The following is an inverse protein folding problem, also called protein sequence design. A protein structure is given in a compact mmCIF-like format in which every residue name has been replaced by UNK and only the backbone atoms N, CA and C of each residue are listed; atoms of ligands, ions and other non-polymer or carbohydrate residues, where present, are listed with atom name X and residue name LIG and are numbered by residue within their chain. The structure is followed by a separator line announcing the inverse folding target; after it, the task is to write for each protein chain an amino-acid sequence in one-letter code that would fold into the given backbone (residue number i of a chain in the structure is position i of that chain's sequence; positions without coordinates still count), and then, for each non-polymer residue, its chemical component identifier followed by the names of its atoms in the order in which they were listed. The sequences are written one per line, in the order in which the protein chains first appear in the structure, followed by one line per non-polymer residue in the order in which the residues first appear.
data_IF_184869288596
#
_entry.id   IF_184869288596
#
_cell.length_a   1.000
_cell.length_b   1.000
_cell.length_c   1.000
_cell.angle_alpha   90.00
_cell.angle_beta   90.00
_cell.angle_gamma   90.00
#
_symmetry.space_group_name_H-M   'P 1'
#
loop_
_entity.id
_entity.type
_entity.pdbx_description
1 polymer ?
#
# COMPACT_ATOMS: atom_id res chain seq x y z
N UNK A 1 -5.11 11.83 13.48
CA UNK A 1 -6.26 11.16 12.84
C UNK A 1 -5.26 10.26 11.32
N UNK A 2 -5.10 9.17 12.12
CA UNK A 2 -4.48 7.92 11.37
C UNK A 2 -5.54 7.52 10.19
N UNK A 3 -5.45 7.24 8.93
CA UNK A 3 -6.68 6.56 8.44
C UNK A 3 -6.98 5.46 8.48
N UNK A 4 -8.16 4.40 8.63
CA UNK A 4 -8.35 3.46 9.01
C UNK A 4 -8.40 2.67 7.50
N UNK A 5 -8.09 1.38 7.44
CA UNK A 5 -8.21 0.23 6.76
C UNK A 5 -9.50 0.73 6.50
N UNK A 6 -10.14 0.87 4.59
CA UNK A 6 -10.83 1.07 4.15
C UNK A 6 -11.35 -0.86 4.04
N UNK A 7 -12.98 -0.40 4.43
CA UNK A 7 -13.81 -2.07 4.23
C UNK A 7 -14.38 -1.84 2.50
N UNK A 8 -14.29 -2.80 2.34
CA UNK A 8 -15.01 -3.37 0.05
C UNK A 8 -16.66 -3.07 0.93
N UNK A 9 -17.12 -2.90 -0.21
CA UNK A 9 -18.61 -2.04 -0.49
C UNK A 9 -18.47 -3.23 -1.60
N UNK A 10 -20.03 -4.43 -1.39
CA UNK A 10 -20.59 -5.27 -2.68
C UNK A 10 -21.06 -4.14 -3.79
N UNK A 11 -20.60 -4.73 -4.36
CA UNK A 11 -21.57 -3.92 -6.24
C UNK A 11 -20.37 -2.62 -6.49
N UNK A 12 -19.65 -2.24 -5.54
CA UNK A 12 -18.54 -0.73 -5.29
C UNK A 12 -17.92 -1.49 -6.69
N UNK A 13 -17.82 -0.65 -8.27
CA UNK A 13 -16.58 -0.97 -9.35
C UNK A 13 -15.60 0.11 -9.47
N UNK A 14 -14.38 -0.60 -9.34
CA UNK A 14 -12.99 -0.16 -9.23
C UNK A 14 -12.98 1.02 -11.25
N UNK A 15 -12.75 2.23 -10.58
CA UNK A 15 -12.96 3.32 -11.51
C UNK A 15 -11.53 3.83 -11.72
N UNK A 16 -10.70 3.86 -10.52
CA UNK A 16 -9.11 4.68 -10.70
C UNK A 16 -8.12 3.87 -10.63
N UNK A 17 -7.42 3.63 -10.92
CA UNK A 17 -5.80 3.07 -10.84
C UNK A 17 -4.95 3.72 -10.34
N UNK A 18 -4.91 4.35 -8.85
CA UNK A 18 -3.98 5.02 -8.13
C UNK A 18 -2.07 4.85 -8.37
N UNK A 19 -1.52 4.95 -9.81
CA UNK A 19 -0.33 4.79 -9.64
C UNK A 19 1.09 5.58 -9.50
N UNK A 20 0.58 6.28 -8.22
CA UNK A 20 1.28 7.22 -7.59
C UNK A 20 2.17 6.37 -6.58
N UNK A 21 3.17 6.88 -6.49
CA UNK A 21 4.81 6.21 -5.66
C UNK A 21 4.14 6.50 -4.15
N UNK A 22 4.48 5.92 -3.28
CA UNK A 22 4.35 6.39 -1.66
C UNK A 22 4.78 7.37 -1.82
N UNK A 23 4.28 8.55 -0.63
CA UNK A 23 4.99 9.36 -0.64
C UNK A 23 4.79 10.69 -1.29
N UNK A 24 3.98 10.52 -2.26
CA UNK A 24 3.26 11.39 -3.40
C UNK A 24 2.03 11.89 -2.96
N UNK A 25 1.13 11.90 -1.88
CA UNK A 25 0.07 12.47 -1.12
C UNK A 25 -0.85 11.05 -1.59
N UNK A 26 -0.83 10.40 -1.16
CA UNK A 26 -1.62 8.76 -1.92
C UNK A 26 -3.01 9.06 -0.89
N UNK A 27 -1.89 8.92 0.52
CA UNK A 27 -3.52 8.92 1.72
C UNK A 27 -4.07 10.40 1.03
N UNK A 28 -3.76 11.46 1.33
CA UNK A 28 -4.81 12.70 0.44
C UNK A 28 -5.60 12.09 -0.82
N UNK A 29 -4.98 11.71 -1.35
CA UNK A 29 -5.76 11.10 -2.85
C UNK A 29 -6.72 10.23 -2.60
N UNK A 30 -6.46 8.90 -2.06
CA UNK A 30 -7.46 8.00 -1.46
C UNK A 30 -8.51 8.46 -0.97
N UNK A 31 -8.29 10.06 -0.18
CA UNK A 31 -9.62 10.38 0.82
C UNK A 31 -10.48 11.29 -0.21
N UNK A 32 -9.90 12.03 -1.23
CA UNK A 32 -10.11 12.52 -2.36
C UNK A 32 -11.41 11.92 -3.07
N UNK A 33 -10.72 10.69 -3.29
CA UNK A 33 -11.40 9.34 -4.27
C UNK A 33 -12.66 8.87 -3.42
N UNK A 34 -12.66 8.50 -1.89
CA UNK A 34 -13.74 8.24 -1.39
C UNK A 34 -14.90 9.35 -1.74
N UNK A 35 -14.34 10.33 -1.47
CA UNK A 35 -15.31 11.63 -1.73
C UNK A 35 -15.99 12.08 -3.08
N UNK A 36 -15.37 12.08 -3.95
CA UNK A 36 -15.72 11.98 -5.66
C UNK A 36 -16.49 11.17 -6.06
N UNK A 37 -16.21 9.93 -5.60
CA UNK A 37 -16.60 8.38 -6.05
C UNK A 37 -17.45 7.60 -5.38
N UNK A 38 -17.57 8.41 -3.98
CA UNK A 38 -19.09 7.53 -3.17
C UNK A 38 -18.40 6.04 -2.87
N UNK A 39 -17.18 6.29 -2.14
CA UNK A 39 -17.22 4.66 -2.18
C UNK A 39 -15.77 3.93 -1.39
N UNK A 40 -15.67 2.89 -0.68
CA UNK A 40 -14.43 2.84 -0.09
C UNK A 40 -12.91 2.89 -1.22
N UNK A 41 -11.76 3.52 -0.65
CA UNK A 41 -10.92 3.21 -1.74
C UNK A 41 -9.59 2.60 -1.15
N UNK A 42 -9.25 1.30 -1.82
CA UNK A 42 -7.81 0.27 -1.20
C UNK A 42 -6.62 1.19 -1.32
N UNK A 43 -5.97 1.59 0.15
CA UNK A 43 -4.98 2.38 0.25
C UNK A 43 -3.73 1.07 0.72
N UNK A 44 -2.76 1.00 -0.01
CA UNK A 44 -2.09 0.23 0.24
C UNK A 44 -1.46 -0.21 1.70
N UNK A 45 -0.57 0.80 2.46
CA UNK A 45 -0.02 1.49 3.55
C UNK A 45 -1.23 1.05 4.50
N UNK A 46 -2.37 1.01 4.78
CA UNK A 46 -3.37 1.15 5.56
C UNK A 46 -4.03 -0.24 5.47
N UNK A 47 -3.94 -1.04 4.50
CA UNK A 47 -4.04 -2.44 4.05
C UNK A 47 -3.76 -3.46 4.66
N UNK A 48 -2.13 -3.17 4.84
CA UNK A 48 -0.98 -4.02 5.00
C UNK A 48 -0.68 -3.88 6.32
N UNK A 49 -1.15 -2.73 6.96
CA UNK A 49 -0.66 -2.62 8.35
C UNK A 49 -1.79 -2.64 9.55
N UNK A 50 -2.84 -2.26 8.67
CA UNK A 50 -4.10 -2.22 9.53
C UNK A 50 -5.14 -3.22 9.40
N UNK A 51 -5.00 -3.51 8.05
CA UNK A 51 -6.42 -4.01 7.55
C UNK A 51 -6.15 -5.97 7.70
N UNK A 52 -7.13 -6.61 6.86
CA UNK A 52 -7.63 -7.89 7.38
C UNK A 52 -5.79 -8.62 7.14
N UNK A 53 -5.37 -9.36 8.18
CA UNK A 53 -4.14 -10.72 7.49
C UNK A 53 -4.50 -11.65 6.54
N UNK A 54 -5.37 -12.29 6.12
CA UNK A 54 -5.91 -12.53 4.78
C UNK A 54 -5.41 -11.38 3.38
N UNK A 55 -5.35 -10.30 3.52
CA UNK A 55 -4.98 -9.38 2.45
C UNK A 55 -3.72 -9.54 2.61
N UNK A 56 -2.81 -9.17 3.53
CA UNK A 56 -1.34 -9.37 3.15
C UNK A 56 -0.82 -10.91 2.83
N UNK A 57 -1.68 -11.86 3.10
CA UNK A 57 -1.06 -13.47 2.81
C UNK A 57 -1.47 -13.44 1.57
N UNK A 58 -2.59 -13.09 0.89
CA UNK A 58 -3.06 -12.79 -0.80
C UNK A 58 -1.87 -12.41 -1.38
N UNK A 59 -1.63 -10.73 -0.67
CA UNK A 59 -0.33 -10.56 -1.76
C UNK A 59 0.59 -11.09 -1.66
N UNK A 60 1.55 -11.92 -0.63
CA UNK A 60 2.62 -12.53 -0.56
C UNK A 60 2.81 -13.78 -1.19
N UNK A 61 1.31 -14.70 -1.83
CA UNK A 61 0.81 -16.07 -2.57
C UNK A 61 1.48 -15.14 -4.26
N UNK A 62 0.32 -13.81 -4.49
CA UNK A 62 0.27 -13.39 -5.56
C UNK A 62 1.75 -12.58 -6.03
N UNK A 63 3.28 -12.46 -5.13
CA UNK A 63 4.22 -12.05 -5.54
C UNK A 63 5.00 -13.48 -5.44
N UNK A 64 5.02 -14.49 -4.81
CA UNK A 64 5.37 -15.79 -5.02
C UNK A 64 5.33 -16.23 -6.69
N UNK A 65 4.54 -15.86 -7.50
CA UNK A 65 4.30 -16.36 -8.72
C UNK A 65 4.45 -14.84 -9.40
N UNK A 66 4.68 -14.09 -9.01
CA UNK A 66 5.35 -12.81 -10.08
C UNK A 66 6.60 -12.82 -10.50
N UNK A 67 7.07 -12.48 -12.11
CA UNK A 67 5.88 -12.34 -13.09
C UNK A 67 5.51 -13.50 -13.56
N UNK A 68 4.04 -13.74 -13.93
CA UNK A 68 3.45 -15.18 -14.54
C UNK A 68 4.50 -15.71 -15.79
N UNK A 69 5.04 -16.71 -15.94
CA UNK A 69 5.53 -17.50 -17.04
C UNK A 69 4.51 -18.41 -17.66
N UNK A 70 3.39 -18.53 -17.33
CA UNK A 70 2.41 -19.30 -18.23
C UNK A 70 1.14 -18.50 -18.18
N UNK A 71 -0.14 -19.27 -18.68
CA UNK A 71 -1.46 -18.01 -18.80
C UNK A 71 -2.16 -18.66 -17.77
N UNK A 72 -2.07 -20.08 -17.30
CA UNK A 72 -2.56 -20.38 -15.86
C UNK A 72 -2.26 -19.61 -14.85
N UNK A 73 -0.68 -19.14 -14.62
CA UNK A 73 -0.29 -18.36 -13.14
C UNK A 73 -0.82 -17.09 -13.22
N UNK A 74 -0.92 -16.16 -14.58
CA UNK A 74 -1.47 -15.35 -15.08
C UNK A 74 -3.06 -14.95 -14.82
N UNK A 75 -3.74 -15.96 -14.80
CA UNK A 75 -5.11 -16.10 -14.57
C UNK A 75 -5.38 -16.23 -12.70
N UNK A 76 -4.76 -17.01 -12.49
CA UNK A 76 -4.15 -16.87 -10.86
C UNK A 76 -3.85 -15.91 -10.20
N UNK A 77 -3.13 -15.03 -10.32
CA UNK A 77 -2.65 -13.76 -10.15
C UNK A 77 -3.79 -12.71 -10.63
N UNK A 78 -4.39 -12.68 -11.50
CA UNK A 78 -5.34 -12.16 -11.67
C UNK A 78 -6.89 -11.93 -10.51
N UNK A 79 -7.11 -13.86 -10.66
CA UNK A 79 -8.19 -13.88 -9.62
C UNK A 79 -7.61 -13.15 -8.40
N UNK A 80 -6.53 -13.48 -8.05
CA UNK A 80 -5.98 -13.10 -6.70
C UNK A 80 -5.91 -11.12 -6.49
N UNK A 81 -5.70 -10.73 -7.20
CA UNK A 81 -5.99 -8.91 -7.69
C UNK A 81 -7.01 -8.87 -7.57
N UNK A 82 -8.10 -9.53 -8.14
CA UNK A 82 -9.15 -9.42 -8.23
C UNK A 82 -10.03 -9.81 -6.89
N UNK A 83 -9.75 -10.37 -5.92
CA UNK A 83 -10.09 -10.65 -4.58
C UNK A 83 -9.68 -9.55 -3.55
N UNK A 84 -8.99 -8.72 -4.15
CA UNK A 84 -8.30 -7.71 -3.02
C UNK A 84 -9.14 -6.53 -3.31
N UNK A 85 -9.27 -6.11 -4.28
CA UNK A 85 -9.97 -5.00 -5.75
C UNK A 85 -11.31 -4.87 -5.30
N UNK A 86 -11.91 -5.93 -5.34
CA UNK A 86 -13.62 -6.46 -5.44
C UNK A 86 -14.15 -5.85 -4.27
N UNK A 87 -15.26 -4.31 -4.49
CA UNK A 87 -15.95 -3.73 -3.55
C UNK A 87 -15.18 -2.46 -3.46
N UNK A 88 -14.11 -2.39 -4.07
CA UNK A 88 -12.92 -1.08 -3.64
C UNK A 88 -13.39 -0.33 -5.11
N UNK A 89 -13.39 1.40 -4.93
CA UNK A 89 -14.38 2.16 -6.31
C UNK A 89 -12.65 2.55 -7.12
N UNK A 90 -11.53 2.42 -6.41
CA UNK A 90 -9.74 2.76 -6.47
C UNK A 90 -9.13 2.13 -5.65
N UNK A 91 -8.16 1.97 -5.80
CA UNK A 91 -6.43 1.10 -5.53
C UNK A 91 -5.29 2.42 -5.49
N UNK A 92 -5.41 2.25 -4.87
CA UNK A 92 -4.05 3.82 -4.41
C UNK A 92 -2.80 3.22 -3.56
N UNK A 93 -1.06 3.19 -3.10
CA UNK A 93 -0.19 2.87 -2.70
C UNK A 93 0.29 1.79 -3.17
N UNK A 94 1.12 1.15 -2.76
CA UNK A 94 1.42 -0.21 -2.91
C UNK A 94 0.61 -1.15 -2.47
N UNK A 95 0.19 -2.05 -3.13
CA UNK A 95 1.05 -2.58 -4.57
C UNK A 95 0.36 -1.90 -5.85
N UNK A 96 -0.56 -1.18 -5.76
CA UNK A 96 -1.02 -0.56 -6.61
C UNK A 96 -0.13 -0.29 -8.41
N UNK A 97 0.91 0.64 -7.73
CA UNK A 97 1.80 1.01 -8.71
C UNK A 97 2.33 -0.24 -9.48
N UNK A 98 2.99 -1.50 -9.26
CA UNK A 98 3.50 -2.15 -9.66
C UNK A 98 2.54 -3.13 -10.68
N UNK A 99 1.86 -3.34 -10.14
CA UNK A 99 0.45 -4.16 -10.75
C UNK A 99 -0.67 -3.24 -12.24
N UNK A 100 0.09 -2.19 -12.70
CA UNK A 100 -0.96 -1.09 -13.39
C UNK A 100 -1.19 -1.97 -14.83
N UNK A 101 -0.16 -2.80 -15.50
CA UNK A 101 -0.99 -4.01 -16.54
C UNK A 101 -1.70 -4.82 -15.76
N UNK A 102 -1.88 -5.55 -14.79
CA UNK A 102 -2.43 -6.51 -14.62
C UNK A 102 -4.23 -5.86 -13.76
N UNK A 103 -3.69 -4.52 -13.06
CA UNK A 103 -5.49 -3.88 -13.27
C UNK A 103 -5.61 -3.08 -14.20
N UNK A 104 -5.01 -3.12 -15.16
CA UNK A 104 -5.73 -2.10 -16.39
C UNK A 104 -6.32 -3.34 -17.04
N UNK A 105 -5.88 -4.61 -17.34
CA UNK A 105 -6.52 -5.86 -18.27
C UNK A 105 -8.02 -6.25 -17.20
N UNK A 106 -7.64 -6.28 -16.00
CA UNK A 106 -9.14 -6.69 -14.94
C UNK A 106 -10.10 -5.25 -15.27
N UNK A 107 -9.37 -4.30 -15.32
CA UNK A 107 -10.09 -3.23 -15.30
C UNK A 107 -9.98 -2.02 -16.40
N UNK A 108 -10.32 -2.29 -17.54
CA UNK A 108 -10.32 -1.86 -18.81
C UNK A 108 -11.11 -0.31 -19.05
N UNK A 109 -11.96 0.33 -18.05
CA UNK A 109 -12.52 1.13 -18.21
C UNK A 109 -11.98 2.68 -16.91
N UNK A 110 -11.16 1.44 -16.33
CA UNK A 110 -10.87 2.23 -15.13
C UNK A 110 -9.63 3.48 -15.52
N UNK A 111 -9.92 4.58 -14.98
CA UNK A 111 -8.44 5.81 -15.25
C UNK A 111 -7.34 5.39 -14.89
N UNK A 112 -5.95 5.75 -15.48
CA UNK A 112 -5.23 5.81 -14.14
C UNK A 112 -4.49 6.93 -14.08
N UNK A 113 -4.82 7.11 -12.55
CA UNK A 113 -4.24 8.73 -11.76
C UNK A 113 -2.88 8.39 -11.11
N UNK A 114 -1.61 8.74 -11.84
CA UNK A 114 -0.10 8.58 -11.14
C UNK A 114 0.06 10.44 -10.18
N UNK A 115 -0.12 10.42 -8.71
CA UNK A 115 -0.24 11.39 -7.88
C UNK A 115 1.95 11.88 -7.89
N UNK A 116 2.04 12.66 -7.96
CA UNK A 116 2.92 13.24 -8.21
C UNK A 116 3.56 14.39 -7.51
N UNK A 117 4.90 14.64 -7.01
CA UNK A 117 5.28 15.98 -6.08
C UNK A 117 6.87 16.12 -6.50
N UNK A 118 7.52 17.19 -6.37
CA UNK A 118 8.86 17.29 -6.40
C UNK A 118 9.63 16.43 -5.91
N UNK A 119 10.84 15.65 -7.01
CA UNK A 119 11.88 14.31 -6.50
C UNK A 119 12.51 14.60 -5.33
N UNK A 120 12.90 16.12 -5.34
CA UNK A 120 13.91 15.97 -4.43
C UNK A 120 13.28 16.27 -2.77
N UNK A 121 11.84 16.26 -2.83
CA UNK A 121 11.21 16.61 -1.31
C UNK A 121 10.69 14.65 -1.48
N UNK A 122 10.28 13.99 -2.63
CA UNK A 122 9.75 12.82 -2.76
C UNK A 122 11.19 11.95 -2.30
N UNK A 123 12.27 12.06 -2.40
CA UNK A 123 12.82 11.26 -2.05
C UNK A 123 14.10 11.10 -0.45
N UNK A 124 14.08 12.55 -0.03
CA UNK A 124 13.92 12.72 1.20
C UNK A 124 13.00 11.97 1.89
N UNK A 125 11.81 11.96 1.95
CA UNK A 125 10.66 11.47 2.70
C UNK A 125 10.40 10.32 2.20
N UNK A 126 10.55 9.47 1.33
CA UNK A 126 11.03 8.02 0.97
C UNK A 126 12.25 7.88 1.38
N UNK A 127 13.46 7.77 2.03
CA UNK A 127 14.63 7.71 2.04
C UNK A 127 14.04 7.28 3.85
N UNK A 128 13.36 8.08 4.65
CA UNK A 128 12.78 8.12 6.03
C UNK A 128 11.96 6.87 6.13
N UNK A 129 11.20 7.07 5.20
CA UNK A 129 10.13 5.85 5.64
C UNK A 129 11.02 4.40 5.40
N UNK A 130 11.54 4.18 3.87
CA UNK A 130 12.41 2.53 3.72
C UNK A 130 13.40 2.32 5.03
N UNK A 131 14.08 3.35 5.12
CA UNK A 131 14.96 2.84 6.75
C UNK A 131 14.17 2.84 7.68
N UNK A 132 12.88 3.69 7.99
CA UNK A 132 12.33 2.53 9.07
C UNK A 132 11.24 1.63 8.69
N UNK A 133 11.29 1.17 7.81
CA UNK A 133 10.26 0.17 7.44
C UNK A 133 11.15 -1.18 7.43
N UNK A 134 12.90 -0.95 7.03
CA UNK A 134 13.19 -2.06 6.62
C UNK A 134 14.49 -2.69 7.66
N UNK A 135 14.42 -2.06 9.04
CA UNK A 135 14.93 -2.17 10.33
C UNK A 135 15.30 -3.60 10.48
N UNK A 136 16.15 -4.36 10.72
CA UNK A 136 16.82 -6.11 10.58
C UNK A 136 15.84 -6.39 11.68
N UNK A 137 15.64 -5.90 12.72
CA UNK A 137 14.90 -6.35 14.38
C UNK A 137 13.44 -6.38 14.08
N UNK A 138 13.06 -5.32 13.16
CA UNK A 138 11.37 -5.54 12.99
C UNK A 138 10.68 -7.23 12.28
N UNK A 139 11.70 -7.92 12.27
CA UNK A 139 10.74 -9.29 11.92
C UNK A 139 10.49 -10.04 13.01
N UNK A 140 11.89 -9.50 14.62
CA UNK A 140 11.51 -10.18 15.56
C UNK A 140 10.60 -9.62 16.27
N UNK A 141 10.24 -8.07 16.56
CA UNK A 141 9.71 -7.17 16.91
C UNK A 141 7.96 -7.54 16.67
N UNK A 142 7.79 -7.60 15.47
CA UNK A 142 6.36 -7.64 15.10
C UNK A 142 5.65 -8.86 15.11
N UNK A 143 6.74 -9.61 15.13
CA UNK A 143 6.25 -11.44 15.16
C UNK A 143 5.55 -11.82 15.71
N UNK A 144 5.09 -11.56 17.32
CA UNK A 144 3.79 -11.62 18.04
C UNK A 144 2.65 -10.68 17.73
N UNK A 145 2.78 -10.62 16.58
CA UNK A 145 1.42 -9.02 16.19
C UNK A 145 0.78 -9.87 14.96
N UNK A 146 -0.60 -10.22 15.20
CA UNK A 146 -1.22 -10.80 13.91
C UNK A 146 -1.09 -9.67 13.17
N UNK A 147 -0.85 -10.13 11.35
CA UNK A 147 -0.85 -9.60 10.25
C UNK A 147 0.81 -8.45 10.34
N UNK A 148 0.89 -7.96 11.13
CA UNK A 148 2.13 -6.95 11.02
C UNK A 148 3.31 -8.34 10.87
N UNK A 149 2.89 -9.46 11.06
CA UNK A 149 4.24 -10.59 11.26
C UNK A 149 4.77 -10.57 10.23
N UNK A 150 3.62 -10.65 9.50
CA UNK A 150 3.86 -10.56 7.50
C UNK A 150 4.58 -9.19 6.70
N UNK A 151 4.39 -8.42 7.82
CA UNK A 151 5.46 -6.73 7.06
C UNK A 151 6.16 -6.77 6.30
N UNK A 152 7.72 -7.00 7.09
CA UNK A 152 9.02 -7.46 6.71
C UNK A 152 8.86 -8.48 5.04
N UNK A 153 8.13 -9.34 5.56
CA UNK A 153 8.00 -10.93 4.02
C UNK A 153 6.91 -10.13 3.45
N UNK A 154 6.23 -8.98 3.22
CA UNK A 154 5.43 -8.49 1.99
C UNK A 154 6.44 -7.10 1.54
N UNK A 155 7.28 -6.43 2.39
CA UNK A 155 8.40 -5.93 1.77
C UNK A 155 9.41 -6.75 0.80
N UNK A 156 9.84 -7.46 1.57
CA UNK A 156 10.92 -8.64 1.14
C UNK A 156 10.29 -8.99 -0.20
N UNK A 157 9.12 -9.72 -0.41
CA UNK A 157 8.31 -10.24 -1.35
C UNK A 157 8.27 -9.09 -2.58
N UNK A 158 8.03 -7.69 -2.77
CA UNK A 158 8.05 -6.83 -3.75
C UNK A 158 9.58 -6.36 -3.79
N UNK A 159 10.54 -6.64 -3.19
CA UNK A 159 11.84 -6.50 -3.86
C UNK A 159 12.58 -6.76 -5.59
N UNK A 160 11.88 -8.05 -5.89
CA UNK A 160 12.44 -8.48 -7.09
C UNK A 160 10.99 -8.02 -8.23
N UNK A 161 10.12 -7.01 -7.85
CA UNK A 161 8.87 -6.87 -8.31
C UNK A 161 9.82 -5.55 -8.74
N UNK A 162 10.27 -4.59 -7.69
CA UNK A 162 10.79 -3.15 -7.54
C UNK A 162 11.93 -3.43 -8.89
N UNK A 163 12.96 -4.32 -8.55
CA UNK A 163 13.91 -4.54 -9.32
C UNK A 163 13.95 -4.81 -10.55
N UNK A 164 13.09 -5.57 -11.25
CA UNK A 164 12.50 -5.51 -12.21
C UNK A 164 11.94 -4.02 -13.24
N UNK A 165 10.93 -3.46 -12.14
CA UNK A 165 10.36 -1.84 -12.86
C UNK A 165 11.20 -1.23 -13.16
N UNK A 166 12.21 -0.91 -11.92
CA UNK A 166 12.99 0.36 -11.61
C UNK A 166 14.15 -0.22 -11.46
N UNK A 167 14.57 -1.16 -11.47
CA UNK A 167 16.22 -1.40 -11.48
C UNK A 167 17.25 -1.11 -10.27
N UNK A 168 16.31 -1.13 -8.87
CA UNK A 168 16.36 -0.77 -7.44
C UNK A 168 15.29 -1.08 -7.00
N UNK A 169 15.83 -1.23 -5.29
CA UNK A 169 14.55 -1.54 -4.29
C UNK A 169 14.40 -0.53 -3.26
N UNK A 170 15.49 -0.64 -2.41
CA UNK A 170 15.22 0.65 -1.11
C UNK A 170 16.58 0.85 -0.84
N UNK A 171 16.62 1.82 -0.09
CA UNK A 171 15.73 3.01 -0.13
C UNK A 171 15.52 3.88 -2.10
N UNK A 172 14.42 3.42 -2.68
CA UNK A 172 14.46 4.26 -3.80
C UNK A 172 14.77 5.71 -4.74
N UNK A 173 15.21 5.85 -5.30
CA UNK A 173 15.56 7.14 -5.64
C UNK A 173 14.84 8.07 -6.57
N UNK A 174 15.79 9.19 -7.27
CA UNK A 174 14.91 9.71 -8.21
C UNK A 174 14.97 8.65 -9.72
N UNK A 175 16.13 7.87 -9.40
CA UNK A 175 16.23 6.93 -10.51
C UNK A 175 14.43 6.08 -10.90
N UNK A 176 14.53 5.62 -9.67
CA UNK A 176 12.83 4.79 -9.61
C UNK A 176 11.78 6.11 -10.02
N UNK A 177 11.87 7.08 -9.55
CA UNK A 177 10.82 7.75 -9.64
C UNK A 177 10.58 8.29 -10.83
N UNK A 178 11.84 8.51 -11.52
CA UNK A 178 12.04 8.79 -13.20
C UNK A 178 11.19 8.07 -13.74
N UNK A 179 12.00 6.62 -13.75
CA UNK A 179 11.64 5.30 -14.59
C UNK A 179 10.19 5.02 -14.73
N UNK A 180 9.37 5.31 -13.07
CA UNK A 180 8.12 4.86 -12.96
C UNK A 180 7.63 5.83 -13.87
N UNK A 181 7.21 6.90 -14.04
CA UNK A 181 6.81 7.97 -15.43
C UNK A 181 6.64 7.49 -15.85
N UNK A 182 8.46 7.43 -16.19
CA UNK A 182 8.74 7.08 -17.74
C UNK A 182 7.27 5.59 -18.64
N UNK A 183 7.72 4.65 -17.15
CA UNK A 183 7.12 3.48 -17.77
C UNK A 183 5.80 3.30 -17.58
N UNK A 184 4.85 4.29 -17.24
CA UNK A 184 3.73 4.58 -16.92
C UNK A 184 3.17 5.01 -18.08
N UNK A 185 3.91 6.11 -18.83
CA UNK A 185 3.87 6.78 -19.99
C UNK A 185 3.89 5.66 -21.18
N UNK A 186 4.64 4.74 -20.83
CA UNK A 186 5.06 3.33 -21.96
C UNK A 186 3.45 2.61 -21.88
N UNK A 187 3.38 2.48 -20.94
CA UNK A 187 2.43 1.29 -20.99
C UNK A 187 0.56 1.60 -21.08
N UNK A 188 0.59 3.08 -20.49
CA UNK A 188 -0.60 3.19 -20.27
C UNK A 188 -0.99 4.70 -21.57
N UNK A 189 -2.05 3.94 -22.04
CA UNK A 189 -2.97 5.06 -23.04
C UNK A 189 -2.80 6.16 -22.52
N UNK A 190 -2.39 7.59 -23.46
CA UNK A 190 -2.39 8.98 -23.00
C UNK A 190 -3.62 9.75 -22.55
N UNK A 191 -4.84 8.87 -23.23
CA UNK A 191 -6.36 9.72 -23.00
C UNK A 191 -6.26 8.66 -21.38
N UNK A 192 -6.16 7.77 -21.10
CA UNK A 192 -6.27 7.04 -19.51
C UNK A 192 -5.45 7.56 -18.87
N UNK A 193 -4.23 7.84 -18.95
CA UNK A 193 -3.42 8.74 -18.10
C UNK A 193 -3.81 10.27 -17.77
N UNK A 194 -3.44 10.62 -16.50
CA UNK A 194 -3.56 11.45 -15.90
C UNK A 194 -2.47 11.40 -14.66
N UNK A 195 -1.59 12.99 -15.30
CA UNK A 195 -0.53 13.15 -13.55
C UNK A 195 -1.16 14.70 -12.68
N UNK A 196 -1.51 14.06 -11.21
CA UNK A 196 -2.02 15.51 -10.27
C UNK A 196 -0.57 15.34 -9.18
N UNK A 197 -0.71 16.70 -8.50
CA UNK A 197 -0.04 17.12 -7.60
C UNK A 197 -1.48 17.41 -6.69
N UNK A 198 -1.19 16.51 -5.33
CA UNK A 198 -1.98 16.99 -4.39
C UNK A 198 -2.38 18.57 -3.96
N UNK A 199 -1.23 18.90 -4.03
CA UNK A 199 -1.28 20.87 -3.45
C UNK A 199 -2.36 21.46 -4.33
N UNK A 200 -2.50 20.82 -6.02
CA UNK A 200 -3.00 21.61 -6.90
C UNK A 200 -4.85 21.59 -6.39
N UNK A 201 -4.87 20.68 -5.67
CA UNK A 201 -6.28 20.60 -5.08
C UNK A 201 -7.59 19.56 -5.89
N UNK A 202 -8.36 20.34 -5.63
CA UNK A 202 -10.16 19.05 -6.70
C UNK A 202 -9.84 19.61 -8.10
N UNK A 203 -9.27 20.28 -8.99
CA UNK A 203 -9.56 20.54 -10.28
C UNK A 203 -8.81 19.82 -10.97
N UNK A 204 -7.58 19.51 -11.06
CA UNK A 204 -6.98 18.36 -12.26
C UNK A 204 -7.96 17.41 -11.50
N UNK A 205 -8.03 16.86 -10.36
CA UNK A 205 -8.44 15.32 -10.20
C UNK A 205 -9.91 15.66 -10.38
N UNK A 206 -10.71 16.08 -10.67
CA UNK A 206 -12.08 16.56 -11.44
C UNK A 206 -12.16 16.53 -12.74
N UNK A 207 -11.22 17.42 -13.11
CA UNK A 207 -11.07 17.09 -14.57
C UNK A 207 -10.72 16.03 -15.43
N UNK A 208 -10.09 15.23 -14.55
CA UNK A 208 -9.52 13.72 -14.95
C UNK A 208 -10.75 12.57 -14.44
N UNK A 209 -11.80 13.37 -14.41
CA UNK A 209 -12.31 12.36 -13.89
C UNK A 209 -13.54 12.72 -14.17
N UNK A 210 -13.84 13.37 -15.06
CA UNK A 210 -15.09 14.30 -15.52
C UNK A 210 -16.16 14.32 -14.67
N UNK A 211 -15.90 14.84 -13.56
CA UNK A 211 -16.43 14.87 -12.30
C UNK A 211 -16.83 16.65 -11.98
N UNK A 212 -17.87 17.27 -11.42
CA UNK A 212 -17.74 18.49 -10.78
C UNK A 212 -17.24 18.37 -9.77
N UNK A 213 -16.27 19.78 -9.48
CA UNK A 213 -16.01 20.40 -7.81
C UNK A 213 -16.74 20.20 -6.76
N UNK A 214 -16.12 19.61 -5.80
CA UNK A 214 -16.85 20.04 -4.38
C UNK A 214 -16.67 20.93 -4.13
N UNK A 215 -18.27 21.89 -3.97
CA UNK A 215 -17.97 23.52 -3.31
C UNK A 215 -17.99 23.37 -1.59
N UNK A 216 -18.43 22.93 -1.33
CA UNK A 216 -18.24 22.56 0.24
C UNK A 216 -17.19 21.77 1.02
N UNK A 217 -16.23 21.38 0.13
CA UNK A 217 -15.55 20.38 1.08
C UNK A 217 -14.36 20.78 0.72
N UNK A 218 -13.16 20.74 1.59
CA UNK A 218 -11.95 21.30 1.21
C UNK A 218 -11.23 20.27 0.34
N UNK A 219 -10.37 20.28 -0.52
CA UNK A 219 -9.01 19.01 -0.30
C UNK A 219 -8.61 18.40 0.55
N UNK A 220 -8.63 17.01 0.62
CA UNK A 220 -8.36 16.51 1.98
C UNK A 220 -6.43 16.92 1.90
N UNK A 221 -6.21 17.03 3.23
CA UNK A 221 -4.80 17.40 3.57
C UNK A 221 -4.29 16.42 4.77
N UNK A 222 -3.84 15.00 4.49
CA UNK A 222 -3.79 14.04 5.44
C UNK A 222 -1.82 14.05 5.50
N UNK A 223 -1.63 14.55 6.69
CA UNK A 223 -0.10 14.22 7.11
C UNK A 223 0.28 13.06 7.24
N UNK A 224 0.78 12.22 6.12
CA UNK A 224 1.17 10.94 6.61
C UNK A 224 2.71 10.61 7.14
N UNK A 225 3.48 11.79 7.09
CA UNK A 225 4.36 11.40 7.99
C UNK A 225 4.27 11.07 9.33
N UNK A 226 3.95 12.26 10.35
CA UNK A 226 3.46 12.26 11.66
C UNK A 226 2.54 10.91 11.97
N UNK A 227 1.75 10.44 10.75
CA UNK A 227 0.91 9.01 10.90
C UNK A 227 1.47 8.01 11.08
N UNK A 228 2.46 7.96 10.03
CA UNK A 228 3.06 6.41 10.05
C UNK A 228 4.18 6.73 11.26
N UNK A 229 4.55 7.74 11.41
CA UNK A 229 5.68 7.47 12.93
C UNK A 229 4.62 7.08 13.82
N UNK A 230 3.52 7.21 14.36
CA UNK A 230 2.78 7.43 15.35
C UNK A 230 2.37 5.90 15.17
N UNK A 231 2.08 5.55 14.06
CA UNK A 231 1.22 3.90 13.80
C UNK A 231 2.75 2.83 13.75
N UNK A 232 3.73 3.34 13.65
CA UNK A 232 5.44 2.43 13.51
C UNK A 232 5.67 2.41 14.91
N UNK A 233 5.59 3.55 15.82
CA UNK A 233 5.79 3.46 17.51
C UNK A 233 4.87 2.98 18.05
N UNK A 234 3.92 2.57 17.89
CA UNK A 234 2.41 2.17 18.31
C UNK A 234 2.60 0.74 17.63
N UNK A 235 3.11 0.04 16.74
CA UNK A 235 3.27 -1.51 16.65
C UNK A 235 4.43 -1.83 17.22
N UNK A 236 5.58 -1.10 17.34
CA UNK A 236 6.85 -1.51 18.57
C UNK A 236 6.38 -1.47 19.15
N UNK A 237 5.76 -0.92 20.10
CA UNK A 237 5.46 -1.04 21.43
C UNK A 237 4.29 -2.15 21.93
N UNK A 238 3.66 -2.79 20.73
CA UNK A 238 2.50 -3.19 20.92
C UNK A 238 3.15 -4.60 20.79
N UNK A 239 4.00 -4.95 19.59
CA UNK A 239 5.22 -5.96 19.21
C UNK A 239 6.35 -6.31 20.95
N UNK A 240 6.81 -5.58 21.55
CA UNK A 240 7.99 -5.94 22.74
C UNK A 240 6.69 -5.67 24.23
N UNK A 241 5.73 -5.72 23.93
CA UNK A 241 4.63 -5.87 24.95
C UNK A 241 4.05 -7.18 24.84
N UNK A 242 4.06 -7.22 23.34
CA UNK A 242 3.31 -8.77 23.58
C UNK A 242 4.28 -10.00 23.99
N UNK A 243 5.57 -9.96 23.30
CA UNK A 243 6.87 -10.59 23.79
C UNK A 243 7.01 -10.96 25.43
N UNK A 244 7.04 -9.44 25.84
CA UNK A 244 7.40 -9.26 27.24
C UNK A 244 5.93 -10.14 28.16
N UNK A 245 4.59 -10.37 27.63
CA UNK A 245 3.44 -11.35 28.06
C UNK A 245 3.85 -12.68 28.25
N UNK A 246 4.31 -12.90 26.59
CA UNK A 246 4.99 -14.45 26.25
C UNK A 246 5.92 -15.12 26.99
N UNK A 247 6.88 -14.53 27.52
CA UNK A 247 8.31 -14.72 28.30
C UNK A 247 7.62 -15.03 29.85
N UNK A 248 6.76 -14.13 30.05
CA UNK A 248 6.22 -14.21 31.56
C UNK A 248 5.17 -15.20 31.79
N UNK A 249 4.72 -15.42 31.50
CA UNK A 249 3.51 -16.68 30.35
C UNK A 249 4.19 -18.39 30.61
N UNK A 250 5.50 -17.97 29.90
CA UNK A 250 6.30 -19.28 29.44
C UNK A 250 7.36 -19.34 31.00
N UNK A 251 7.82 -18.52 31.08
CA UNK A 251 8.38 -18.57 32.37
C UNK A 251 7.78 -19.22 33.58
N UNK A 252 6.40 -18.50 34.08
CA UNK A 252 6.10 -19.06 35.53
C UNK A 252 5.05 -20.01 35.10
N UNK A 253 4.93 -20.59 33.68
CA UNK A 253 4.92 -22.10 32.86
C UNK A 253 5.72 -23.14 33.14
N UNK A 254 7.00 -23.01 33.04
CA UNK A 254 8.13 -23.72 33.04
C UNK A 254 9.12 -23.84 34.45
N UNK A 255 8.58 -22.32 35.42
CA UNK A 255 8.92 -22.57 37.31
C UNK A 255 7.81 -23.38 37.93
N UNK A 256 6.54 -23.24 37.12
CA UNK A 256 5.37 -24.38 37.99
C UNK A 256 5.85 -26.14 37.23
N UNK A 257 5.73 -26.08 35.99
CA UNK A 257 6.09 -27.39 35.77
C UNK A 257 7.65 -27.68 36.49
N UNK A 258 9.07 -27.12 37.04
CA UNK A 258 9.72 -27.69 37.44
C UNK A 258 9.34 -28.15 38.94
N UNK A 259 8.78 -26.93 40.04
CA UNK A 259 8.06 -27.34 40.81
C UNK A 259 7.17 -28.40 41.38
N UNK A 260 6.36 -29.29 40.45
CA UNK A 260 5.72 -30.56 40.03
C UNK A 260 7.13 -31.75 40.02
N UNK A 261 8.00 -31.50 39.73
CA UNK A 261 8.97 -32.36 39.35
C UNK A 261 9.92 -32.68 40.50
N UNK A 262 10.04 -31.54 41.40
CA UNK A 262 10.65 -31.60 42.70
C UNK A 262 9.79 -32.07 43.82
#
# INVERSE_FOLDING_TARGET
MGQQASVPRKGAKLRVIGAGMPRTGTASFSRALEILLDGPVYHGGTQVTLGPERGVKTWLELFSHWPAQDEATEKTNLELIKSQTDGFVAMTDNPCLVLVPELMKLYPEALVICTQRDVDSWEKSMEAVSNAATMWFLRFVLFPLPTMRYFVQFIDSMRPVWLFRYGETEPPTRKSYNRHVEWLKEIVPPERLAFIDVKDGWEPLCKALDLPVPKDVPFPNINDSKAIDELAKRQVQRGLTRWAVLLAVGGASMALAVRKWM
#
